data_IF_019343264126
#
_entry.id   IF_019343264126
#
_cell.length_a   1.000
_cell.length_b   1.000
_cell.length_c   1.000
_cell.angle_alpha   90.00
_cell.angle_beta   90.00
_cell.angle_gamma   90.00
#
_symmetry.space_group_name_H-M   'P 1'
#
loop_
_entity.id
_entity.type
_entity.pdbx_description
1 polymer ?
#
# COMPACT_ATOMS: atom_id res chain seq x y z
N UNK A 1 -12.64 -12.60 -1.58
CA UNK A 1 -11.39 -12.35 -0.79
C UNK A 1 -11.73 -11.01 -0.47
N UNK A 2 -11.48 -10.66 1.12
CA UNK A 2 -11.78 -9.12 1.60
C UNK A 2 -10.50 -8.28 1.00
N UNK A 3 -10.62 -7.68 0.42
CA UNK A 3 -9.59 -6.40 -0.33
C UNK A 3 -9.78 -4.97 0.82
N UNK A 4 -10.59 -5.04 2.23
CA UNK A 4 -10.90 -4.06 2.95
C UNK A 4 -11.46 -4.06 3.56
N UNK A 5 -11.39 -3.84 4.81
CA UNK A 5 -12.25 -3.65 6.26
C UNK A 5 -12.07 -2.71 6.87
N UNK A 6 -12.34 -1.62 6.26
CA UNK A 6 -12.63 0.12 6.83
C UNK A 6 -11.36 -0.15 7.73
N UNK A 7 -12.52 0.92 8.59
CA UNK A 7 -12.00 0.77 9.96
C UNK A 7 -12.41 0.03 11.50
N UNK A 8 -13.10 -1.13 10.78
CA UNK A 8 -13.38 -1.85 11.27
C UNK A 8 -12.41 -3.16 12.02
N UNK A 9 -11.33 -2.57 11.70
CA UNK A 9 -10.02 -3.39 12.10
C UNK A 9 -8.95 -2.72 11.59
N UNK A 10 -8.08 -2.34 12.59
CA UNK A 10 -6.46 -2.00 12.47
C UNK A 10 -5.47 -2.85 11.82
N UNK A 11 -6.09 -4.21 12.37
CA UNK A 11 -4.70 -5.21 11.95
C UNK A 11 -6.03 -6.03 10.26
N UNK A 12 -5.10 -6.26 9.73
CA UNK A 12 -5.68 -6.56 8.44
C UNK A 12 -5.73 -8.07 8.56
N UNK A 13 -7.09 -9.00 8.00
CA UNK A 13 -6.79 -10.14 8.05
C UNK A 13 -5.69 -10.77 7.39
N UNK A 14 -5.36 -12.13 7.81
CA UNK A 14 -4.61 -12.93 6.87
C UNK A 14 -4.67 -12.41 5.37
N UNK A 15 -5.67 -13.15 5.06
CA UNK A 15 -6.07 -12.85 3.73
C UNK A 15 -5.45 -11.77 3.05
N UNK A 16 -6.01 -10.53 3.20
CA UNK A 16 -5.70 -9.03 3.24
C UNK A 16 -3.56 -8.98 3.12
N UNK A 17 -3.14 -9.65 4.04
CA UNK A 17 -1.80 -9.45 4.46
C UNK A 17 -0.84 -10.25 3.38
N UNK A 18 -1.62 -11.28 3.23
CA UNK A 18 -1.02 -11.89 2.10
C UNK A 18 -1.51 -11.35 0.48
N UNK A 19 -1.97 -10.74 0.22
CA UNK A 19 -2.31 -10.37 -0.97
C UNK A 19 -1.64 -8.54 -1.12
N UNK A 20 -1.24 -8.00 -0.05
CA UNK A 20 -0.69 -7.00 -0.04
C UNK A 20 0.65 -7.63 -0.25
N UNK A 21 1.26 -8.56 0.44
CA UNK A 21 2.94 -9.19 0.66
C UNK A 21 3.38 -9.64 -0.67
N UNK A 22 2.24 -10.31 -1.61
CA UNK A 22 2.09 -11.12 -2.59
C UNK A 22 2.16 -9.80 -4.10
N UNK A 23 1.69 -9.04 -3.45
CA UNK A 23 1.31 -8.15 -4.68
C UNK A 23 3.01 -7.26 -4.71
N UNK A 24 3.34 -6.48 -3.99
CA UNK A 24 4.69 -6.12 -3.91
C UNK A 24 5.83 -7.33 -4.00
N UNK A 25 5.50 -7.80 -3.28
CA UNK A 25 6.96 -9.41 -2.57
C UNK A 25 8.23 -8.72 -2.70
N UNK A 26 8.60 -7.89 -1.93
CA UNK A 26 9.42 -6.99 -1.08
C UNK A 26 9.19 -5.98 -0.47
N UNK A 27 9.68 -5.43 0.36
CA UNK A 27 9.77 -4.24 0.94
C UNK A 27 9.56 -3.32 -0.19
N UNK A 28 8.37 -2.29 -0.13
CA UNK A 28 8.29 -1.14 -0.71
C UNK A 28 9.26 0.07 -0.48
N UNK A 29 10.30 0.27 0.05
CA UNK A 29 11.54 1.15 0.16
C UNK A 29 12.34 1.12 -0.94
N UNK A 30 12.77 2.05 -1.48
CA UNK A 30 13.19 2.79 -2.78
C UNK A 30 14.64 1.68 -2.49
N UNK A 31 14.88 0.69 -3.61
CA UNK A 31 16.01 0.02 -3.77
C UNK A 31 16.42 -1.19 -2.44
N UNK A 32 14.96 -1.47 -1.85
CA UNK A 32 15.11 -2.32 -0.38
C UNK A 32 14.63 -3.72 -1.13
N UNK A 33 15.40 -4.93 -0.90
CA UNK A 33 15.52 -6.53 -1.49
C UNK A 33 14.82 -6.91 -0.08
N UNK A 34 14.63 -6.51 0.68
CA UNK A 34 13.96 -6.80 1.70
C UNK A 34 12.80 -7.94 1.55
N UNK A 35 12.37 -9.35 1.60
CA UNK A 35 11.86 -10.04 1.08
C UNK A 35 10.59 -9.84 1.86
N UNK A 36 9.14 -9.48 1.05
CA UNK A 36 7.92 -9.26 1.77
C UNK A 36 7.21 -10.18 3.34
N UNK A 37 7.77 -10.98 3.28
CA UNK A 37 7.74 -11.96 4.44
C UNK A 37 8.26 -11.64 5.45
N UNK A 38 9.52 -10.68 5.42
CA UNK A 38 10.37 -10.19 6.32
C UNK A 38 9.19 -8.70 7.09
N UNK A 39 8.36 -7.92 6.32
CA UNK A 39 8.05 -7.09 5.81
C UNK A 39 6.71 -6.98 7.02
N UNK A 40 6.60 -5.40 7.41
CA UNK A 40 5.33 -5.69 8.01
C UNK A 40 4.27 -4.88 7.32
N UNK A 41 2.88 -4.86 7.35
CA UNK A 41 1.94 -4.54 6.78
C UNK A 41 1.74 -2.95 7.28
N UNK A 42 1.93 -1.75 6.32
CA UNK A 42 1.56 -0.76 6.71
C UNK A 42 0.53 0.40 6.34
N UNK A 43 -0.26 0.95 7.22
CA UNK A 43 -0.73 1.89 6.66
C UNK A 43 -0.06 3.03 5.93
N UNK A 44 -0.42 3.52 4.70
CA UNK A 44 0.07 4.44 3.96
C UNK A 44 -0.57 6.22 4.65
N UNK A 45 -2.01 5.67 4.57
CA UNK A 45 -2.61 6.89 5.69
C UNK A 45 -2.94 6.27 6.88
N UNK A 46 -2.15 6.97 8.06
CA UNK A 46 -2.07 6.47 9.24
C UNK A 46 -3.52 6.30 9.61
N UNK A 47 -3.65 4.92 10.67
CA UNK A 47 -4.87 5.04 11.42
C UNK A 47 -5.24 6.19 12.09
N UNK A 48 -4.42 6.92 12.67
CA UNK A 48 -5.04 7.76 13.62
C UNK A 48 -5.12 9.09 12.44
N UNK A 49 -5.37 9.02 11.27
CA UNK A 49 -5.73 10.00 10.57
C UNK A 49 -6.54 9.66 9.60
N UNK A 50 -7.06 8.57 10.17
CA UNK A 50 -9.01 8.07 9.57
C UNK A 50 -8.31 7.07 8.23
N UNK A 51 -6.81 6.37 8.20
CA UNK A 51 -6.65 5.55 7.16
C UNK A 51 -7.48 4.18 7.90
N UNK A 52 -7.60 3.56 6.36
CA UNK A 52 -8.26 2.71 5.96
C UNK A 52 -7.26 1.33 6.23
N UNK A 53 -7.96 -0.03 6.53
CA UNK A 53 -7.31 -1.11 6.19
C UNK A 53 -7.38 -1.70 5.11
N UNK A 54 -7.04 -1.43 3.94
CA UNK A 54 -7.56 -1.69 2.68
C UNK A 54 -5.97 -2.35 1.72
N UNK A 55 -6.22 -2.63 0.92
CA UNK A 55 -5.22 -3.35 -0.49
C UNK A 55 -4.34 -2.09 -0.89
N UNK A 56 -5.40 -0.90 -1.04
CA UNK A 56 -5.50 0.35 -1.45
C UNK A 56 -4.43 1.18 -0.42
N UNK A 57 -4.40 1.28 0.26
CA UNK A 57 -3.93 2.18 1.96
C UNK A 57 -2.45 1.21 2.77
N UNK A 58 -2.00 -0.07 1.96
CA UNK A 58 -1.52 -0.82 2.94
C UNK A 58 -0.11 -1.01 1.85
N UNK A 59 0.67 -1.48 2.40
CA UNK A 59 1.95 -1.99 1.66
C UNK A 59 2.92 -3.01 2.79
N UNK A 60 3.88 -3.82 2.05
CA UNK A 60 4.97 -4.05 3.37
C UNK A 60 5.96 -3.21 3.24
N UNK A 61 6.67 -2.84 4.31
CA UNK A 61 7.60 -2.15 4.80
C UNK A 61 8.19 -2.58 5.38
N UNK A 62 10.00 -3.29 5.75
CA UNK A 62 10.94 -3.74 6.66
C UNK A 62 10.69 -2.72 7.44
N UNK A 63 11.39 -3.06 8.36
CA UNK A 63 11.46 -2.12 9.90
C UNK A 63 12.05 -1.16 9.78
N UNK A 64 13.24 -0.92 9.19
CA UNK A 64 14.07 0.04 8.90
C UNK A 64 13.30 1.24 8.21
N UNK A 65 12.35 0.88 6.80
CA UNK A 65 12.19 1.95 6.31
C UNK A 65 10.32 2.09 6.67
N UNK A 66 10.11 1.29 7.62
CA UNK A 66 9.19 1.56 8.32
C UNK A 66 9.15 2.78 9.32
N UNK A 67 10.25 2.68 9.91
CA UNK A 67 10.72 3.86 11.21
C UNK A 67 11.16 4.95 10.26
N UNK A 68 11.68 4.86 9.09
CA UNK A 68 12.44 5.94 8.39
C UNK A 68 10.56 6.52 7.96
N UNK A 69 9.63 6.04 7.69
CA UNK A 69 8.01 6.47 7.20
C UNK A 69 7.98 7.50 8.32
N UNK A 70 7.76 6.96 9.42
CA UNK A 70 6.92 7.08 10.72
C UNK A 70 8.14 7.62 11.38
N UNK A 71 9.08 8.27 11.62
CA UNK A 71 10.53 8.79 12.15
C UNK A 71 10.63 9.76 11.80
N UNK A 72 10.64 10.43 10.78
CA UNK A 72 11.18 11.11 9.51
C UNK A 72 10.82 12.10 8.62
N UNK A 73 11.34 13.15 8.10
CA UNK A 73 10.89 13.70 7.08
C UNK A 73 10.68 12.96 5.86
N UNK A 74 10.88 12.34 5.57
CA UNK A 74 9.98 11.53 3.99
C UNK A 74 8.69 11.98 4.43
N UNK A 75 7.77 12.03 3.09
CA UNK A 75 6.55 11.34 2.79
C UNK A 75 6.43 10.03 1.72
N UNK A 76 5.56 9.46 2.44
CA UNK A 76 5.35 8.55 1.53
C UNK A 76 4.14 8.15 1.23
N UNK A 77 3.60 8.26 -0.16
CA UNK A 77 2.01 8.27 -0.42
C UNK A 77 1.80 7.02 -1.71
N UNK A 78 0.66 6.15 -1.11
CA UNK A 78 0.39 5.18 -2.29
C UNK A 78 -0.23 6.05 -3.29
N UNK A 79 0.08 5.79 -4.75
CA UNK A 79 -0.49 6.43 -5.74
C UNK A 79 -1.62 6.11 -6.00
N UNK A 80 -2.65 6.61 -6.06
CA UNK A 80 -4.58 6.18 -6.88
C UNK A 80 -3.89 5.58 -8.36
N UNK A 81 -4.73 4.29 -8.39
CA UNK A 81 -4.89 3.77 -9.72
C UNK A 81 -3.53 3.26 -10.38
N UNK A 82 -2.56 3.19 -9.28
CA UNK A 82 -1.36 2.62 -9.83
C UNK A 82 -1.03 1.32 -9.60
N UNK A 83 -1.97 0.40 -9.12
CA UNK A 83 -1.98 -1.06 -8.75
C UNK A 83 -1.06 -0.51 -7.50
N UNK A 84 -0.54 0.10 -6.78
CA UNK A 84 -0.30 -0.16 -5.57
C UNK A 84 1.57 0.69 -5.82
N UNK A 85 1.85 1.47 -6.52
CA UNK A 85 3.20 1.98 -6.45
C UNK A 85 3.23 2.93 -5.00
N UNK A 86 4.40 2.88 -4.37
CA UNK A 86 4.33 4.31 -3.52
C UNK A 86 5.42 4.92 -3.81
N UNK A 87 5.06 6.54 -3.58
CA UNK A 87 6.23 7.59 -3.65
C UNK A 87 6.50 7.94 -2.72
N UNK A 88 8.16 8.01 -2.82
CA UNK A 88 9.08 8.52 -1.58
C UNK A 88 9.33 9.70 -1.75
N UNK A 89 9.22 11.31 -0.70
CA UNK A 89 9.69 12.32 -1.41
C UNK A 89 10.59 12.89 -0.47
N UNK A 90 12.17 12.57 -0.36
CA UNK A 90 12.90 12.97 0.57
C UNK A 90 12.48 14.55 1.23
N UNK A 91 13.84 14.55 1.90
CA UNK A 91 13.65 15.72 2.87
C UNK A 91 13.90 17.10 2.01
N UNK A 92 14.65 16.38 0.93
CA UNK A 92 15.27 17.78 -0.08
C UNK A 92 14.25 17.70 -1.12
N UNK A 93 13.11 17.02 -1.27
CA UNK A 93 12.39 17.10 -2.53
C UNK A 93 12.68 15.92 -3.32
N UNK A 94 13.69 15.15 -3.18
CA UNK A 94 13.72 14.40 -4.40
C UNK A 94 12.66 13.04 -4.30
N UNK A 95 12.12 12.79 -5.42
CA UNK A 95 11.32 11.84 -5.32
C UNK A 95 11.43 10.37 -6.05
N UNK A 96 10.57 9.67 -5.62
CA UNK A 96 11.38 7.98 -5.79
C UNK A 96 10.01 7.41 -6.03
N UNK A 97 9.58 6.48 -7.00
CA UNK A 97 8.42 5.72 -7.29
C UNK A 97 8.82 3.97 -7.19
N UNK A 98 8.37 3.77 -6.17
CA UNK A 98 8.50 2.09 -6.10
C UNK A 98 7.41 1.68 -6.84
N UNK A 99 7.41 0.72 -7.94
CA UNK A 99 6.53 -0.16 -8.41
C UNK A 99 6.34 -1.74 -7.81
N UNK A 100 5.14 -1.73 -7.48
CA UNK A 100 4.88 -3.18 -6.62
C UNK A 100 5.32 -4.50 -8.32
N UNK A 101 5.61 -5.76 -7.83
CA UNK A 101 6.05 -6.59 -8.43
C UNK A 101 4.86 -7.17 -9.43
N UNK A 102 4.01 -6.94 -8.89
CA UNK A 102 2.68 -7.22 -9.33
C UNK A 102 1.71 -6.31 -9.32
N UNK A 103 0.86 -5.65 -10.07
CA UNK A 103 0.21 -4.88 -9.84
C UNK A 103 -1.47 -5.52 -10.16
N UNK A 104 -2.34 -5.05 -9.14
CA UNK A 104 -3.76 -5.69 -8.51
C UNK A 104 -4.72 -4.74 -8.98
N UNK A 105 -5.28 -4.85 -9.55
CA UNK A 105 -6.72 -3.73 -9.99
C UNK A 105 -7.44 -3.86 -8.83
N UNK A 106 -7.84 -3.13 -8.58
CA UNK A 106 -9.11 -2.79 -7.47
C UNK A 106 -10.44 -2.19 -7.94
N UNK A 107 -11.24 -2.69 -8.00
CA UNK A 107 -13.12 -2.11 -8.29
C UNK A 107 -13.11 -1.67 -7.33
N UNK A 108 -14.06 -0.47 -7.53
CA UNK A 108 -14.61 0.10 -6.10
C UNK A 108 -16.39 -0.56 -6.62
N UNK A 109 -16.47 -0.29 -5.26
CA UNK A 109 -18.99 -0.55 -5.53
C UNK A 109 -18.97 1.11 -6.19
N UNK A 110 -18.50 1.14 -7.26
CA UNK A 110 -19.35 2.32 -8.06
C UNK A 110 -20.36 2.67 -8.25
N UNK A 111 -21.53 3.63 -8.21
CA UNK A 111 -22.86 4.02 -9.62
C UNK A 111 -22.79 3.15 -10.57
N UNK A 112 -23.72 2.71 -11.01
CA UNK A 112 -24.50 1.85 -11.74
C UNK A 112 -23.58 2.03 -13.75
N UNK A 113 -23.39 3.19 -13.78
CA UNK A 113 -22.75 3.53 -15.15
C UNK A 113 -21.37 2.84 -14.77
N UNK A 114 -20.96 2.61 -13.61
CA UNK A 114 -19.42 1.90 -14.01
C UNK A 114 -19.59 0.37 -14.27
N UNK A 115 -20.51 -0.32 -14.31
CA UNK A 115 -21.12 -1.47 -14.57
C UNK A 115 -20.91 -1.56 -16.28
N UNK A 116 -20.91 -0.31 -17.04
CA UNK A 116 -20.91 -0.44 -18.40
C UNK A 116 -19.46 -0.42 -19.39
N UNK A 117 -18.26 0.17 -17.73
CA UNK A 117 -16.63 0.17 -18.17
C UNK A 117 -16.34 -1.16 -17.68
N UNK A 118 -16.84 -1.86 -17.09
CA UNK A 118 -15.76 -3.02 -17.11
C UNK A 118 -15.77 -3.80 -17.96
N UNK A 119 -14.40 -4.07 -17.91
CA UNK A 119 -13.53 -4.62 -18.92
C UNK A 119 -13.37 -6.16 -19.39
N UNK A 120 -14.13 -7.11 -18.53
CA UNK A 120 -14.16 -8.04 -19.04
C UNK A 120 -16.08 -9.20 -18.95
#
# INVERSE_FOLDING_TARGET
MVLSVGRDRYSPPAALQKLVKWRADRCMGPGCGVPASRCEVDHQIRWADQGETALENNAPLCKGHHLVKDNTDWVVTQLPGSGGALEWISPTGRRYVVQPERKVPVFHSAPADDASSAPF
#
